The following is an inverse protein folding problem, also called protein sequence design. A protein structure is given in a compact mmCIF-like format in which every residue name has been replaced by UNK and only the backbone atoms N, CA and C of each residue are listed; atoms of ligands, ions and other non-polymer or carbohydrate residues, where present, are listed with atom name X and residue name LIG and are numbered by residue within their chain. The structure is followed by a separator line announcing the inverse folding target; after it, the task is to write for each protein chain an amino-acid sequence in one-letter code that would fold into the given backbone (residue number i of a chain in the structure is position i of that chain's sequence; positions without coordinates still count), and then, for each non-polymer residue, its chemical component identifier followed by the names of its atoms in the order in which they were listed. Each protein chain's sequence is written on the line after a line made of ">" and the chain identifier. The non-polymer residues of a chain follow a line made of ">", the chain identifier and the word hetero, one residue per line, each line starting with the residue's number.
data_IF_041182548909
#
_entry.id   IF_041182548909
#
_cell.length_a   1.000
_cell.length_b   1.000
_cell.length_c   1.000
_cell.angle_alpha   90.00
_cell.angle_beta   90.00
_cell.angle_gamma   90.00
#
_symmetry.space_group_name_H-M   'P 1'
#
loop_
_entity.id
_entity.type
_entity.pdbx_description
1 polymer ?
#
# COMPACT_ATOMS: atom_id res chain seq x y z
N UNK A 1 -17.69 -25.21 23.63
CA UNK A 1 -16.77 -26.16 23.67
C UNK A 1 -15.11 -26.44 23.54
N UNK A 2 -14.53 -24.62 22.96
CA UNK A 2 -13.45 -24.85 23.57
C UNK A 2 -12.91 -23.97 24.64
N UNK A 3 -13.71 -23.41 25.28
CA UNK A 3 -13.42 -21.95 25.83
C UNK A 3 -13.85 -23.10 27.49
N UNK A 4 -14.60 -24.34 27.12
CA UNK A 4 -14.66 -25.03 28.31
C UNK A 4 -13.72 -26.20 28.63
N UNK A 5 -12.77 -26.55 27.36
CA UNK A 5 -11.42 -27.09 27.03
C UNK A 5 -10.65 -26.02 28.08
N UNK A 6 -10.12 -24.98 27.32
CA UNK A 6 -9.42 -23.95 28.17
C UNK A 6 -9.63 -23.46 29.62
N UNK A 7 -10.78 -24.07 30.13
CA UNK A 7 -11.14 -24.09 31.58
C UNK A 7 -10.33 -24.77 32.53
N UNK A 8 -10.90 -26.20 31.52
CA UNK A 8 -10.52 -27.57 32.28
C UNK A 8 -8.70 -27.91 31.95
N UNK A 9 -8.45 -27.13 31.05
CA UNK A 9 -7.07 -27.37 31.24
C UNK A 9 -5.88 -26.24 32.22
N UNK A 10 -6.76 -25.21 32.25
CA UNK A 10 -6.28 -24.22 33.43
C UNK A 10 -6.14 -24.97 34.62
N UNK A 11 -7.65 -25.80 35.22
CA UNK A 11 -7.60 -26.49 36.40
C UNK A 11 -6.54 -27.66 36.66
N UNK A 12 -6.23 -28.48 35.78
CA UNK A 12 -5.54 -29.69 35.48
C UNK A 12 -3.94 -28.94 35.46
N UNK A 13 -3.66 -27.72 35.28
CA UNK A 13 -2.28 -27.24 34.58
C UNK A 13 -1.68 -27.55 33.31
N UNK A 14 -1.39 -26.55 32.71
CA UNK A 14 -0.90 -26.45 31.49
C UNK A 14 0.56 -27.38 31.98
N UNK A 15 1.24 -27.75 32.38
CA UNK A 15 2.51 -28.47 32.73
C UNK A 15 2.17 -29.70 32.47
N UNK A 16 0.70 -30.18 33.17
CA UNK A 16 0.29 -31.76 33.21
C UNK A 16 0.12 -32.53 31.91
N UNK A 17 -0.12 -31.54 30.88
CA UNK A 17 -0.90 -31.58 29.60
C UNK A 17 0.56 -32.24 28.80
N UNK A 18 0.32 -33.42 28.23
CA UNK A 18 1.30 -33.99 27.92
C UNK A 18 1.70 -33.16 26.26
N UNK A 19 2.55 -32.48 25.79
CA UNK A 19 2.77 -32.14 24.58
C UNK A 19 3.17 -33.40 23.38
N UNK A 20 2.23 -33.62 22.45
CA UNK A 20 2.04 -34.50 21.17
C UNK A 20 2.98 -33.39 20.00
N UNK A 21 3.44 -34.81 19.77
CA UNK A 21 4.15 -34.04 18.37
C UNK A 21 3.54 -33.84 16.95
N UNK A 22 3.19 -32.69 16.56
CA UNK A 22 2.27 -32.27 15.57
C UNK A 22 3.06 -33.03 14.12
N UNK A 23 2.62 -34.56 13.39
CA UNK A 23 2.41 -35.08 12.57
C UNK A 23 2.19 -34.00 11.33
N UNK A 24 2.78 -32.71 10.95
CA UNK A 24 2.17 -31.69 9.89
C UNK A 24 2.91 -32.51 8.49
N UNK A 25 1.93 -33.12 7.78
CA UNK A 25 2.73 -33.77 6.19
C UNK A 25 2.38 -32.74 5.67
N UNK A 26 3.55 -31.79 5.28
CA UNK A 26 3.85 -31.05 4.65
C UNK A 26 3.42 -31.60 3.01
N UNK A 27 2.36 -30.84 2.58
CA UNK A 27 1.98 -30.96 1.02
C UNK A 27 2.71 -29.86 0.73
N UNK A 28 3.52 -30.87 0.02
CA UNK A 28 4.77 -29.81 -0.80
C UNK A 28 3.64 -29.39 -2.59
N UNK A 29 2.98 -28.07 -2.01
CA UNK A 29 2.30 -27.48 -3.33
C UNK A 29 3.10 -27.93 -4.29
N UNK A 30 2.97 -28.57 -5.08
CA UNK A 30 4.00 -28.70 -6.15
C UNK A 30 3.26 -27.63 -7.21
N UNK A 31 3.54 -26.95 -7.58
CA UNK A 31 3.81 -25.60 -8.02
C UNK A 31 3.71 -24.43 -7.26
N UNK A 32 4.82 -23.46 -6.42
CA UNK A 32 5.13 -22.65 -5.97
C UNK A 32 5.07 -22.03 -7.79
N UNK A 33 3.78 -21.38 -7.84
CA UNK A 33 3.61 -20.32 -9.23
C UNK A 33 4.84 -19.23 -8.63
N UNK A 34 5.55 -19.28 -9.93
CA UNK A 34 6.32 -18.11 -9.62
C UNK A 34 5.99 -16.82 -8.97
N UNK A 35 6.59 -15.48 -8.67
CA UNK A 35 6.10 -14.34 -7.78
C UNK A 35 5.24 -13.87 -8.73
N UNK A 36 4.24 -13.56 -8.50
CA UNK A 36 3.24 -12.69 -9.12
C UNK A 36 3.32 -11.54 -9.06
N UNK A 37 2.72 -11.04 -10.54
CA UNK A 37 3.29 -9.25 -10.78
C UNK A 37 2.87 -8.78 -9.60
N UNK A 38 2.27 -8.76 -9.10
CA UNK A 38 2.34 -7.93 -7.68
C UNK A 38 3.42 -7.98 -7.03
N UNK A 39 4.12 -9.30 -6.67
CA UNK A 39 5.30 -9.82 -5.48
C UNK A 39 6.47 -8.83 -6.53
N UNK A 40 6.75 -9.12 -8.32
CA UNK A 40 7.62 -8.51 -8.75
C UNK A 40 7.41 -7.10 -8.58
N UNK A 41 6.42 -6.73 -8.99
CA UNK A 41 6.52 -4.77 -8.40
C UNK A 41 6.70 -4.66 -7.79
N UNK A 42 6.30 -4.86 -6.86
CA UNK A 42 6.89 -5.01 -4.98
C UNK A 42 8.56 -5.02 -5.00
N UNK A 43 8.92 -5.97 -5.40
CA UNK A 43 10.85 -6.44 -5.45
C UNK A 43 11.52 -5.29 -6.41
N UNK A 44 11.04 -4.77 -7.39
CA UNK A 44 11.65 -3.80 -8.14
C UNK A 44 11.54 -2.40 -7.47
N UNK A 45 10.58 -1.67 -7.12
CA UNK A 45 10.44 -1.03 -6.20
C UNK A 45 10.96 -0.37 -4.73
N UNK A 46 10.65 -1.89 -4.10
CA UNK A 46 12.09 -2.05 -3.04
C UNK A 46 13.35 -1.66 -3.37
N UNK A 47 13.56 -2.59 -4.31
CA UNK A 47 15.25 -2.41 -4.40
C UNK A 47 15.61 -0.94 -5.44
N UNK A 48 14.63 -0.31 -5.45
CA UNK A 48 14.99 1.21 -5.76
C UNK A 48 14.73 2.30 -4.65
N UNK A 49 14.62 1.70 -3.58
CA UNK A 49 14.52 2.78 -1.99
C UNK A 49 12.91 2.71 -1.65
N UNK A 50 11.89 2.57 -2.68
CA UNK A 50 10.55 2.84 -2.27
C UNK A 50 10.12 1.60 -0.90
N UNK A 51 9.08 2.69 -0.22
CA UNK A 51 8.81 1.87 0.85
C UNK A 51 6.83 1.78 0.37
N UNK A 52 6.81 0.40 0.76
CA UNK A 52 5.44 0.39 0.65
C UNK A 52 4.37 1.13 1.82
N UNK A 53 3.35 1.42 1.89
CA UNK A 53 2.24 2.26 2.48
C UNK A 53 1.62 1.51 2.13
N UNK A 54 0.27 1.79 3.44
CA UNK A 54 -0.72 0.87 3.69
C UNK A 54 -1.80 1.98 4.25
N UNK A 55 -2.27 2.17 3.20
CA UNK A 55 -3.56 3.47 3.29
C UNK A 55 -5.06 3.16 3.88
N UNK A 56 -5.91 3.89 4.36
CA UNK A 56 -7.54 3.06 4.58
C UNK A 56 -8.19 3.60 3.82
N UNK A 57 -8.97 2.99 2.53
CA UNK A 57 -9.45 2.53 1.86
C UNK A 57 -10.67 3.72 1.31
N UNK A 58 -11.09 4.27 2.80
CA UNK A 58 -12.32 5.28 3.30
C UNK A 58 -12.53 6.54 3.21
N UNK A 59 -12.36 7.79 2.21
CA UNK A 59 -12.52 8.55 2.43
C UNK A 59 -14.04 9.50 2.52
N UNK A 60 -14.03 10.44 2.99
CA UNK A 60 -14.77 11.86 3.11
C UNK A 60 -15.03 11.98 1.44
N UNK A 61 -15.36 11.81 0.69
CA UNK A 61 -15.42 12.23 -0.85
C UNK A 61 -16.93 12.05 -1.42
N UNK A 62 -17.63 12.98 -1.80
CA UNK A 62 -18.94 12.87 -2.86
C UNK A 62 -18.98 12.74 -4.28
N UNK A 63 -17.98 12.60 -4.67
CA UNK A 63 -17.52 11.62 -5.82
C UNK A 63 -18.60 11.35 -6.42
N UNK A 64 -19.44 11.37 -7.65
CA UNK A 64 -20.75 10.67 -8.03
C UNK A 64 -20.13 9.06 -8.12
N UNK A 65 -19.00 8.75 -8.57
CA UNK A 65 -18.21 7.35 -9.27
C UNK A 65 -18.09 6.81 -7.47
N UNK A 66 -17.89 7.79 -6.54
CA UNK A 66 -17.22 6.88 -5.27
C UNK A 66 -18.65 5.87 -4.60
N UNK A 67 -18.28 4.43 -4.33
CA UNK A 67 -19.62 3.57 -3.77
C UNK A 67 -19.50 4.38 -2.15
N UNK A 68 -20.66 4.28 -1.90
CA UNK A 68 -20.95 4.44 -0.13
C UNK A 68 -20.92 3.49 0.33
N UNK A 69 -20.57 3.48 1.52
CA UNK A 69 -20.31 2.05 2.44
C UNK A 69 -21.89 2.58 3.69
N UNK A 70 -23.03 1.37 3.64
CA UNK A 70 -24.30 1.91 4.31
C UNK A 70 -24.20 1.93 5.93
N UNK A 71 -23.37 1.04 6.53
CA UNK A 71 -22.62 1.04 8.04
C UNK A 71 -21.13 1.81 8.50
N UNK A 72 -20.64 2.49 7.99
CA UNK A 72 -19.52 3.23 7.94
C UNK A 72 -18.57 3.05 9.60
N UNK A 73 -17.55 2.64 10.06
CA UNK A 73 -17.53 2.91 11.15
C UNK A 73 -16.70 4.50 11.72
N UNK A 74 -16.53 4.90 10.31
CA UNK A 74 -16.58 6.65 10.85
C UNK A 74 -17.45 7.23 9.83
N UNK A 75 -18.70 8.41 10.23
CA UNK A 75 -19.45 8.80 9.26
C UNK A 75 -19.05 9.85 8.44
N UNK A 76 -17.37 10.58 8.82
CA UNK A 76 -16.56 11.59 8.17
C UNK A 76 -16.20 10.62 6.39
N UNK A 77 -15.87 9.42 7.04
CA UNK A 77 -14.84 8.36 5.90
C UNK A 77 -16.25 7.03 5.55
N UNK A 78 -17.05 7.41 4.90
CA UNK A 78 -18.15 6.82 4.24
C UNK A 78 -18.11 6.33 2.67
N UNK A 79 -17.21 7.09 2.01
CA UNK A 79 -17.07 6.60 0.85
C UNK A 79 -16.10 5.44 0.48
N UNK A 80 -15.69 4.48 -0.19
CA UNK A 80 -14.70 4.00 -0.94
C UNK A 80 -14.24 4.89 -1.77
N UNK A 81 -12.58 4.72 -1.78
CA UNK A 81 -11.66 5.78 -2.56
C UNK A 81 -11.61 5.56 -4.04
N UNK A 82 -11.89 6.02 -4.77
CA UNK A 82 -11.78 6.04 -6.22
C UNK A 82 -10.34 6.10 -6.70
N UNK A 83 -9.04 6.71 -5.61
CA UNK A 83 -8.19 7.60 -6.42
C UNK A 83 -7.08 6.98 -5.01
N UNK A 84 -5.75 6.67 -5.10
CA UNK A 84 -4.67 6.28 -4.12
C UNK A 84 -4.06 7.90 -4.41
N UNK A 85 -4.42 9.13 -5.38
CA UNK A 85 -3.55 10.19 -4.94
C UNK A 85 -3.60 10.99 -3.80
N UNK A 86 -4.80 11.41 -3.02
CA UNK A 86 -4.98 12.23 -2.09
C UNK A 86 -4.27 11.05 -0.55
N UNK A 87 -4.67 9.85 -1.08
CA UNK A 87 -4.05 9.32 0.72
C UNK A 87 -2.40 9.43 0.60
N UNK A 88 -2.21 9.37 -0.69
CA UNK A 88 -0.28 9.26 -0.86
C UNK A 88 0.18 10.49 -0.84
N UNK A 89 -1.07 11.75 -0.93
CA UNK A 89 -0.24 13.49 -0.66
C UNK A 89 0.21 13.58 0.29
N UNK A 90 -1.12 12.78 1.51
CA UNK A 90 -0.78 13.00 2.80
C UNK A 90 0.39 12.85 3.45
N UNK A 91 0.56 10.89 3.04
CA UNK A 91 1.26 10.42 3.22
C UNK A 91 2.71 11.15 2.73
N UNK A 92 3.09 12.01 2.02
CA UNK A 92 4.54 12.26 1.58
C UNK A 92 4.78 13.54 2.13
N UNK A 93 3.25 14.93 2.36
CA UNK A 93 2.74 16.18 3.71
C UNK A 93 3.66 15.67 4.96
N UNK A 94 3.23 14.56 5.23
CA UNK A 94 3.41 14.39 6.53
C UNK A 94 4.84 13.58 6.67
N UNK A 95 6.13 13.39 6.19
CA UNK A 95 7.24 12.98 6.02
C UNK A 95 7.56 13.85 5.88
N UNK A 96 7.36 15.11 4.83
CA UNK A 96 7.67 16.50 4.77
C UNK A 96 8.07 17.09 5.69
N UNK A 97 7.18 17.34 6.91
CA UNK A 97 6.81 17.97 8.23
C UNK A 97 7.82 17.76 9.12
N UNK A 98 8.32 16.21 8.64
CA UNK A 98 9.64 15.56 9.86
C UNK A 98 10.72 16.01 9.30
N UNK A 99 11.02 16.71 8.23
CA UNK A 99 12.60 16.81 7.64
C UNK A 99 12.87 15.79 6.80
N UNK A 100 12.26 14.92 6.12
CA UNK A 100 12.58 13.50 5.59
C UNK A 100 13.14 14.12 4.28
N UNK A 101 14.61 14.08 3.42
CA UNK A 101 15.02 14.75 2.81
C UNK A 101 15.00 13.39 1.45
N UNK A 102 15.07 11.79 1.34
CA UNK A 102 14.45 11.52 0.48
C UNK A 102 12.80 10.90 0.87
N UNK A 103 12.12 11.20 0.05
CA UNK A 103 10.50 10.31 0.22
C UNK A 103 10.18 9.55 -0.83
N UNK A 104 9.79 8.39 -0.65
CA UNK A 104 9.35 7.29 -2.00
C UNK A 104 8.98 6.14 -1.37
N UNK A 105 7.64 6.27 -1.76
CA UNK A 105 6.45 5.68 -1.72
C UNK A 105 5.94 5.23 -2.66
N UNK A 106 5.19 4.07 -2.45
CA UNK A 106 4.20 3.30 -3.22
C UNK A 106 2.94 2.42 -2.41
N UNK A 107 1.96 2.76 -3.02
CA UNK A 107 0.93 1.39 -2.43
C UNK A 107 0.23 0.80 -4.03
N UNK A 108 -0.05 -0.38 -3.56
CA UNK A 108 -0.62 -1.19 -4.32
C UNK A 108 -1.93 -1.90 -3.59
N UNK A 109 -2.71 -1.23 -3.88
CA UNK A 109 -4.37 -1.62 -3.62
C UNK A 109 -5.29 -1.52 -4.64
N UNK A 110 -6.53 -2.19 -4.36
CA UNK A 110 -7.84 -2.21 -5.05
C UNK A 110 -8.58 -0.83 -4.94
N UNK A 111 -8.92 0.04 -6.08
CA UNK A 111 -9.85 0.96 -6.71
C UNK A 111 -11.11 0.70 -6.68
N UNK A 112 -11.81 0.97 -6.48
CA UNK A 112 -13.79 0.89 -6.77
C UNK A 112 -14.56 2.04 -7.23
N UNK A 113 -15.06 1.86 -8.46
CA UNK A 113 -15.81 2.69 -9.15
C UNK A 113 -17.25 2.27 -9.49
N UNK A 114 -18.20 3.10 -9.41
CA UNK A 114 -19.84 2.91 -9.84
C UNK A 114 -19.61 3.25 -10.94
N UNK A 115 -19.50 2.23 -11.94
CA UNK A 115 -19.69 2.44 -13.48
C UNK A 115 -20.77 0.96 -14.03
N UNK A 116 -22.09 1.34 -14.11
CA UNK A 116 -22.94 0.09 -14.56
C UNK A 116 -22.38 -0.89 -13.70
N UNK A 117 -22.03 -0.45 -12.61
CA UNK A 117 -21.81 -1.82 -11.36
C UNK A 117 -20.64 -1.54 -11.15
N UNK A 118 -20.09 -2.45 -9.93
CA UNK A 118 -19.54 -2.05 -9.08
C UNK A 118 -17.76 -2.55 -9.62
N UNK A 119 -17.19 -1.84 -10.03
CA UNK A 119 -15.87 -2.08 -10.84
C UNK A 119 -14.89 -2.33 -9.43
N UNK A 120 -14.10 -3.30 -9.39
CA UNK A 120 -12.99 -3.33 -8.78
C UNK A 120 -11.52 -3.45 -9.17
N UNK A 121 -10.53 -2.09 -9.19
CA UNK A 121 -9.66 -2.31 -10.10
C UNK A 121 -8.09 -2.43 -9.29
N UNK A 122 -7.20 -3.07 -9.39
CA UNK A 122 -6.00 -3.43 -8.55
C UNK A 122 -5.20 -2.03 -9.14
N UNK A 123 -4.47 -0.94 -8.79
CA UNK A 123 -3.64 -0.39 -8.91
C UNK A 123 -2.41 -0.02 -8.36
N UNK A 124 -0.98 0.71 -8.51
CA UNK A 124 -0.17 0.70 -7.97
C UNK A 124 -0.26 2.82 -8.02
N UNK A 125 0.25 3.10 -7.28
CA UNK A 125 0.26 4.39 -6.72
C UNK A 125 1.97 4.69 -6.18
N UNK A 126 2.61 5.27 -7.04
CA UNK A 126 3.86 6.12 -6.97
C UNK A 126 3.84 7.34 -6.18
N UNK A 127 4.42 7.79 -5.75
CA UNK A 127 4.63 9.29 -5.44
C UNK A 127 6.16 9.00 -4.49
N UNK A 128 7.08 10.47 -4.77
CA UNK A 128 8.75 10.36 -4.70
C UNK A 128 8.87 12.00 -4.39
N UNK A 129 9.26 12.29 -3.56
CA UNK A 129 10.37 13.55 -3.32
C UNK A 129 11.70 13.98 -2.46
N UNK A 130 12.13 14.99 -2.73
CA UNK A 130 13.47 15.11 -2.03
C UNK A 130 14.50 14.67 -3.28
N UNK A 131 15.68 13.73 -2.36
CA UNK A 131 16.68 13.84 -3.20
C UNK A 131 16.29 11.50 -3.55
N UNK A 132 17.62 11.54 -4.32
CA UNK A 132 17.52 9.83 -5.08
C UNK A 132 18.32 9.39 -3.85
N UNK A 133 19.24 9.23 -3.23
CA UNK A 133 19.59 8.52 -2.09
C UNK A 133 20.88 9.58 -1.01
N UNK A 134 20.79 8.81 -0.29
CA UNK A 134 22.19 9.71 0.70
C UNK A 134 23.52 8.94 1.03
N UNK A 135 23.48 7.70 -0.30
CA UNK A 135 25.35 7.68 -0.65
C UNK A 135 26.15 9.11 -1.00
N UNK A 136 26.95 8.88 -0.83
CA UNK A 136 27.87 9.99 -1.63
C UNK A 136 27.73 10.47 -3.18
N UNK A 137 27.52 9.43 -4.34
CA UNK A 137 26.69 9.84 -5.73
C UNK A 137 25.70 10.48 -5.47
N UNK A 138 24.38 10.47 -5.25
CA UNK A 138 23.45 10.33 -4.95
C UNK A 138 23.18 11.31 -4.64
N UNK A 139 23.67 11.88 -3.56
CA UNK A 139 23.36 12.82 -2.09
C UNK A 139 22.83 14.25 -3.09
N UNK A 140 23.16 14.85 -3.98
CA UNK A 140 22.85 15.90 -4.66
C UNK A 140 21.89 15.55 -5.27
N UNK A 141 21.48 14.36 -6.35
CA UNK A 141 20.71 14.33 -7.16
C UNK A 141 19.26 14.10 -6.75
N UNK A 142 18.66 15.31 -7.28
CA UNK A 142 17.10 15.20 -7.36
C UNK A 142 16.19 14.21 -8.05
N UNK A 143 15.27 13.98 -7.11
CA UNK A 143 14.37 12.57 -7.37
C UNK A 143 13.88 13.46 -8.81
N UNK A 144 13.88 13.28 -10.46
CA UNK A 144 13.31 14.21 -11.62
C UNK A 144 12.51 12.95 -12.05
N UNK A 145 11.63 13.27 -13.35
CA UNK A 145 10.58 12.92 -13.62
C UNK A 145 11.17 11.41 -14.53
N UNK A 146 12.31 11.23 -15.40
CA UNK A 146 13.13 10.49 -16.00
C UNK A 146 13.99 9.75 -14.70
N UNK A 147 14.02 10.10 -13.49
CA UNK A 147 14.48 9.09 -12.61
C UNK A 147 12.87 7.67 -12.52
N UNK A 148 12.13 8.51 -11.68
CA UNK A 148 10.75 7.53 -12.46
C UNK A 148 10.56 6.91 -13.33
N UNK A 149 10.17 7.76 -14.37
CA UNK A 149 10.39 6.51 -16.00
C UNK A 149 11.16 5.46 -15.69
N UNK A 150 12.61 5.57 -15.34
CA UNK A 150 13.29 4.64 -15.56
C UNK A 150 13.04 3.47 -15.09
N UNK A 151 12.64 3.41 -13.48
CA UNK A 151 12.30 2.73 -12.83
C UNK A 151 10.93 2.03 -13.43
N UNK A 152 10.02 2.54 -13.75
CA UNK A 152 8.55 2.27 -14.51
C UNK A 152 8.70 1.75 -16.23
N UNK A 153 9.57 1.48 -16.52
CA UNK A 153 9.87 0.89 -17.41
C UNK A 153 10.55 -0.10 -17.35
N UNK A 154 11.06 -0.23 -15.95
CA UNK A 154 11.62 -1.80 -15.34
C UNK A 154 10.10 -2.82 -15.14
N UNK A 155 9.01 -1.79 -14.51
CA UNK A 155 8.20 -2.74 -14.18
C UNK A 155 6.69 -2.72 -15.40
N UNK A 156 6.98 -2.01 -15.56
CA UNK A 156 5.70 -1.65 -17.19
C UNK A 156 6.29 -1.05 -18.62
N UNK A 157 7.41 -2.54 -19.01
CA UNK A 157 7.92 -2.22 -20.36
C UNK A 157 7.46 -2.01 -22.04
N UNK A 158 6.10 -2.41 -21.54
CA UNK A 158 4.88 -2.24 -23.07
C UNK A 158 3.91 -1.40 -22.77
N UNK A 159 4.05 -1.00 -21.77
CA UNK A 159 2.88 0.30 -21.25
C UNK A 159 3.38 1.67 -21.07
N UNK A 160 2.31 2.56 -21.77
CA UNK A 160 2.29 3.73 -22.03
C UNK A 160 2.02 4.43 -20.35
N UNK A 161 2.66 4.99 -19.68
CA UNK A 161 2.09 5.30 -18.24
C UNK A 161 2.88 7.37 -18.12
N UNK A 162 2.06 7.92 -17.27
CA UNK A 162 2.24 9.31 -17.40
C UNK A 162 3.12 9.86 -16.16
N UNK A 163 4.10 10.23 -16.34
CA UNK A 163 4.75 10.61 -14.63
C UNK A 163 4.39 12.47 -14.67
N UNK A 164 3.19 12.38 -13.73
CA UNK A 164 2.58 13.78 -13.60
C UNK A 164 4.08 14.84 -11.94
N UNK A 165 3.85 15.96 -12.42
CA UNK A 165 4.74 16.99 -11.19
C UNK A 165 3.31 17.04 -10.46
N UNK A 166 3.29 17.39 -9.32
CA UNK A 166 1.85 17.87 -8.19
C UNK A 166 2.72 19.13 -7.64
N UNK A 167 2.25 20.57 -7.96
CA UNK A 167 3.11 21.92 -7.54
C UNK A 167 2.01 21.64 -6.09
N UNK A 168 3.04 22.50 -5.61
CA UNK A 168 2.83 22.67 -3.90
C UNK A 168 1.64 23.35 -4.00
N UNK A 169 1.29 24.43 -4.55
CA UNK A 169 -0.29 25.06 -4.56
C UNK A 169 -1.39 24.40 -4.17
N UNK A 170 -1.08 23.25 -5.31
CA UNK A 170 -2.73 22.15 -5.42
C UNK A 170 -2.24 21.53 -4.38
N UNK A 171 -1.89 21.71 -3.78
CA UNK A 171 -1.40 20.16 -2.33
C UNK A 171 -2.18 21.49 -1.03
N UNK A 172 -1.78 22.78 -1.15
CA UNK A 172 -2.21 23.47 0.15
C UNK A 172 -3.50 24.03 -0.18
N UNK A 173 -4.09 23.71 -1.09
CA UNK A 173 -5.78 24.44 -1.49
C UNK A 173 -6.70 23.44 -0.79
N UNK A 174 -6.24 21.91 -0.31
CA UNK A 174 -7.33 21.11 0.75
C UNK A 174 -7.17 21.32 1.70
N UNK A 175 -6.48 22.62 2.79
CA UNK A 175 -6.37 22.73 3.92
C UNK A 175 -6.58 24.10 3.95
N UNK A 176 -7.71 24.64 3.38
CA UNK A 176 -8.95 26.07 4.05
C UNK A 176 -9.63 25.50 3.79
#
# INVERSE_FOLDING_TARGET
>A
QNDLAEEIARLVGFDNIPANKINIKIFSDKKTKGPSNKENIKSILIQNGFSEVINQPFLNNDNTQAIKVDNPLDINKSYLRTTMRDSLVDNLMFNEKRQKDSIKLFEISDMYSKNNGIKKEAKVGIIASGIVGKNYQDFSKKISKDFLKNILIKIFPLECFEVTNISRDKINTKNK
#
